data_IF_075867172949
#
_entry.id   IF_075867172949
#
_cell.length_a   1.000
_cell.length_b   1.000
_cell.length_c   1.000
_cell.angle_alpha   90.00
_cell.angle_beta   90.00
_cell.angle_gamma   90.00
#
_symmetry.space_group_name_H-M   'P 1'
#
loop_
_entity.id
_entity.type
_entity.pdbx_description
1 polymer ?
#
# COMPACT_ATOMS: atom_id res chain seq x y z
N UNK A 1 43.82 5.32 6.81
CA UNK A 1 42.89 4.81 8.25
C UNK A 1 41.53 5.48 8.36
N UNK A 2 40.93 5.55 7.65
CA UNK A 2 39.89 7.08 7.75
C UNK A 2 38.62 5.56 9.08
N UNK A 3 38.91 5.70 9.83
CA UNK A 3 37.21 5.42 11.22
C UNK A 3 36.21 5.86 10.40
N UNK A 4 35.53 5.09 10.19
CA UNK A 4 33.94 4.91 9.84
C UNK A 4 33.39 5.63 10.98
N UNK A 5 32.94 6.83 11.01
CA UNK A 5 32.21 7.21 11.66
C UNK A 5 30.66 6.49 11.82
N UNK A 6 30.64 5.36 12.85
CA UNK A 6 29.32 4.52 13.24
C UNK A 6 28.52 5.82 13.34
N UNK A 7 27.45 6.21 12.74
CA UNK A 7 26.20 7.11 13.46
C UNK A 7 25.69 7.01 14.27
N UNK A 8 25.81 7.42 15.78
CA UNK A 8 25.71 6.98 16.82
C UNK A 8 24.12 6.83 16.58
N UNK A 9 23.36 7.22 16.09
CA UNK A 9 21.57 7.26 15.89
C UNK A 9 21.12 5.79 15.67
N UNK A 10 22.18 4.71 15.13
CA UNK A 10 21.99 3.37 14.44
C UNK A 10 22.01 2.57 15.19
N UNK A 11 22.37 2.85 16.48
CA UNK A 11 22.34 1.41 18.16
C UNK A 11 21.46 2.10 18.87
N UNK A 12 20.49 2.84 18.96
CA UNK A 12 19.46 3.00 19.92
C UNK A 12 18.41 2.88 19.10
N UNK A 13 17.34 1.46 20.00
CA UNK A 13 16.00 1.32 19.27
C UNK A 13 14.70 2.38 19.62
N UNK A 14 13.48 2.39 18.92
CA UNK A 14 13.02 3.35 19.12
C UNK A 14 12.28 3.23 20.07
N UNK A 15 12.40 2.04 20.99
CA UNK A 15 11.87 2.04 22.58
C UNK A 15 12.95 2.81 23.68
N UNK A 16 13.84 3.12 23.32
CA UNK A 16 14.87 4.02 24.21
C UNK A 16 14.58 5.01 23.49
N UNK A 17 14.57 5.48 22.58
CA UNK A 17 14.49 6.92 21.87
C UNK A 17 13.62 7.41 22.16
N UNK A 18 12.25 6.98 22.23
CA UNK A 18 10.93 7.60 22.83
C UNK A 18 10.05 6.99 23.85
N UNK A 19 10.79 6.20 24.62
CA UNK A 19 10.61 5.51 25.81
C UNK A 19 9.22 4.32 25.63
N UNK A 20 8.95 3.44 26.84
CA UNK A 20 7.30 2.72 26.18
C UNK A 20 6.30 3.50 27.36
N UNK A 21 5.11 3.10 27.20
CA UNK A 21 4.07 3.53 27.96
C UNK A 21 3.39 2.28 28.22
N UNK A 22 2.72 2.60 29.42
CA UNK A 22 2.20 1.32 29.84
C UNK A 22 0.37 1.09 29.37
N UNK A 23 -0.04 0.21 29.26
CA UNK A 23 -1.36 -0.23 28.49
C UNK A 23 -2.54 0.77 29.23
N UNK A 24 -3.26 1.30 28.29
CA UNK A 24 -4.02 1.90 29.16
C UNK A 24 -5.62 1.19 29.53
N UNK A 25 -6.30 1.37 30.38
CA UNK A 25 -8.03 0.02 29.97
C UNK A 25 -8.46 0.44 29.16
N UNK A 26 -8.85 -0.84 28.43
CA UNK A 26 -9.83 -0.90 27.15
C UNK A 26 -11.12 -0.79 27.74
N UNK A 27 -11.50 -0.03 28.62
CA UNK A 27 -12.82 -0.17 28.92
C UNK A 27 -13.90 0.51 28.03
N UNK A 28 -14.97 -0.15 27.60
CA UNK A 28 -16.12 0.90 26.38
C UNK A 28 -16.91 1.91 27.83
N UNK A 29 -15.98 2.76 27.82
CA UNK A 29 -16.95 3.69 28.97
C UNK A 29 -18.04 4.70 28.27
N UNK A 30 -18.62 5.44 29.03
CA UNK A 30 -19.35 6.57 28.40
C UNK A 30 -18.48 7.70 27.79
N UNK A 31 -17.36 8.03 28.59
CA UNK A 31 -16.78 8.68 27.37
C UNK A 31 -16.11 8.52 26.46
N UNK A 32 -15.17 7.28 26.34
CA UNK A 32 -14.95 6.44 25.28
C UNK A 32 -15.75 6.49 23.98
N UNK A 33 -17.51 6.14 24.30
CA UNK A 33 -18.96 6.25 23.52
C UNK A 33 -18.92 7.22 22.81
N UNK A 34 -18.95 7.95 23.83
CA UNK A 34 -18.98 9.98 23.24
C UNK A 34 -18.00 10.37 22.45
N UNK A 35 -16.56 10.07 22.27
CA UNK A 35 -15.96 10.59 21.84
C UNK A 35 -15.46 10.09 20.34
N UNK A 36 -15.87 8.67 20.25
CA UNK A 36 -15.44 7.98 19.48
C UNK A 36 -17.39 7.34 18.37
N UNK A 37 -17.86 8.05 18.92
CA UNK A 37 -18.99 8.49 18.40
C UNK A 37 -19.25 8.75 16.72
N UNK A 38 -18.60 10.03 16.62
CA UNK A 38 -18.14 10.76 15.10
C UNK A 38 -17.57 9.64 14.33
N UNK A 39 -16.75 8.39 14.89
CA UNK A 39 -16.00 7.75 14.08
C UNK A 39 -16.88 6.47 13.68
N UNK A 40 -17.79 6.49 14.54
CA UNK A 40 -18.69 5.34 14.55
C UNK A 40 -19.26 5.84 13.15
N UNK A 41 -19.47 6.83 13.05
CA UNK A 41 -20.59 7.13 12.11
C UNK A 41 -19.91 6.85 10.51
N UNK A 42 -18.36 6.80 10.42
CA UNK A 42 -18.27 6.51 9.09
C UNK A 42 -18.03 5.03 8.85
N UNK A 43 -17.72 3.99 9.92
CA UNK A 43 -17.84 2.82 9.36
C UNK A 43 -19.67 1.86 10.16
N UNK A 44 -20.64 2.51 10.68
CA UNK A 44 -21.48 1.77 10.92
C UNK A 44 -22.29 0.68 10.04
N UNK A 45 -22.15 1.06 8.80
CA UNK A 45 -22.42 0.33 7.43
C UNK A 45 -21.60 -0.87 7.58
N UNK A 46 -20.45 -1.28 8.29
CA UNK A 46 -19.79 -2.43 7.49
C UNK A 46 -19.70 -2.62 9.62
N UNK A 47 -19.44 -1.84 10.23
CA UNK A 47 -19.27 -2.38 11.83
C UNK A 47 -20.80 -2.25 12.29
N UNK A 48 -21.51 -3.81 12.88
CA UNK A 48 -22.45 -3.83 13.55
C UNK A 48 -22.58 -2.82 14.83
N UNK A 49 -23.25 -2.39 15.53
CA UNK A 49 -23.26 -1.28 16.55
C UNK A 49 -23.23 -2.14 17.58
N UNK A 50 -23.53 -3.39 18.04
CA UNK A 50 -23.13 -4.14 19.14
C UNK A 50 -21.72 -4.69 19.07
N UNK A 51 -20.55 -4.54 17.96
CA UNK A 51 -19.41 -4.70 17.86
C UNK A 51 -18.33 -3.50 18.29
N UNK A 52 -19.13 -2.11 17.99
CA UNK A 52 -18.49 -1.17 18.28
C UNK A 52 -17.60 -0.81 19.44
N UNK A 53 -18.29 -1.24 21.00
CA UNK A 53 -18.05 -1.52 22.15
C UNK A 53 -16.38 -2.29 22.00
N UNK A 54 -15.95 -3.05 21.09
CA UNK A 54 -14.80 -3.79 21.13
C UNK A 54 -13.91 -2.91 19.74
N UNK A 55 -14.34 -2.22 18.94
CA UNK A 55 -13.33 -1.27 18.38
C UNK A 55 -12.78 0.18 19.30
N UNK A 56 -13.67 0.52 19.58
CA UNK A 56 -13.86 1.75 20.48
C UNK A 56 -13.27 1.89 21.22
N UNK A 57 -12.36 1.39 21.90
CA UNK A 57 -11.53 1.35 23.46
C UNK A 57 -9.74 1.88 22.87
N UNK A 58 -9.69 0.97 21.59
CA UNK A 58 -8.69 1.04 20.59
C UNK A 58 -8.30 2.38 20.16
N UNK A 59 -9.72 2.66 19.25
CA UNK A 59 -9.52 3.81 18.67
C UNK A 59 -9.34 5.19 19.16
N UNK A 60 -10.10 4.82 20.74
CA UNK A 60 -10.12 5.93 20.95
C UNK A 60 -8.59 6.31 21.82
N UNK A 61 -7.90 5.38 22.26
CA UNK A 61 -6.38 5.39 22.68
C UNK A 61 -5.53 5.24 21.88
N UNK A 62 -5.50 4.66 20.65
CA UNK A 62 -4.53 5.21 19.28
C UNK A 62 -4.93 6.79 18.79
N UNK A 63 -6.14 7.19 18.55
CA UNK A 63 -5.74 8.62 18.06
C UNK A 63 -5.40 9.47 19.36
N UNK A 64 -5.30 9.35 20.67
CA UNK A 64 -4.52 9.94 21.99
C UNK A 64 -3.25 9.87 21.79
N UNK A 65 -3.06 8.44 21.49
CA UNK A 65 -1.39 7.93 21.55
C UNK A 65 -0.65 8.91 20.05
N UNK A 66 -0.99 8.93 18.99
CA UNK A 66 -0.48 9.33 18.11
C UNK A 66 -0.54 11.09 18.40
N UNK A 67 -0.73 11.77 19.44
CA UNK A 67 -1.01 13.51 19.63
C UNK A 67 -0.16 12.93 20.50
N UNK A 68 0.30 12.13 21.56
CA UNK A 68 0.99 12.54 22.37
C UNK A 68 2.65 12.24 21.91
N UNK A 69 2.92 10.76 21.21
CA UNK A 69 3.68 10.82 20.14
C UNK A 69 4.48 11.79 19.30
N UNK A 70 3.65 12.73 18.99
CA UNK A 70 3.86 13.43 17.82
C UNK A 70 3.86 12.51 16.12
N UNK A 71 2.75 11.36 16.36
CA UNK A 71 3.23 10.25 15.43
C UNK A 71 2.07 10.51 14.29
N UNK A 72 2.10 10.03 13.06
CA UNK A 72 0.97 9.94 12.64
C UNK A 72 0.96 8.77 11.35
N UNK A 73 -0.24 8.28 11.02
CA UNK A 73 -0.63 6.92 10.24
C UNK A 73 -1.09 7.27 9.13
N UNK A 74 -0.23 6.31 8.27
CA UNK A 74 -0.57 6.19 7.11
C UNK A 74 -1.58 4.77 6.76
N UNK A 75 -2.21 4.91 6.21
CA UNK A 75 -2.89 3.61 6.04
C UNK A 75 -3.30 3.53 4.26
N UNK A 76 -3.17 2.02 4.04
CA UNK A 76 -3.35 2.01 2.56
C UNK A 76 -4.85 1.55 2.21
N UNK A 77 -5.28 1.82 0.64
CA UNK A 77 -6.90 1.25 0.54
C UNK A 77 -7.14 0.09 0.87
N UNK A 78 -6.26 -0.81 0.90
CA UNK A 78 -6.95 -2.19 1.31
C UNK A 78 -6.89 -2.56 3.36
N UNK A 79 -6.79 -1.39 3.91
CA UNK A 79 -7.03 -1.49 5.35
C UNK A 79 -8.48 -1.63 5.83
N UNK A 80 -8.37 -2.56 6.55
CA UNK A 80 -10.13 -2.65 7.04
C UNK A 80 -10.56 -1.36 7.07
N UNK A 81 -11.59 -0.85 7.35
CA UNK A 81 -12.61 0.45 7.51
C UNK A 81 -12.61 0.91 9.19
N UNK A 82 -12.23 0.02 9.67
CA UNK A 82 -11.78 0.72 11.50
C UNK A 82 -10.41 1.18 11.43
N UNK A 83 -9.47 0.85 10.82
CA UNK A 83 -8.07 1.14 10.23
C UNK A 83 -8.13 2.39 9.51
N UNK A 84 -8.46 1.98 8.31
CA UNK A 84 -8.46 3.26 7.47
C UNK A 84 -9.53 4.43 7.94
N UNK A 85 -10.81 4.42 8.61
CA UNK A 85 -11.96 5.59 8.55
C UNK A 85 -11.52 6.34 10.33
N UNK A 86 -10.84 5.05 10.50
CA UNK A 86 -11.34 5.72 12.62
C UNK A 86 -9.87 6.03 13.25
N UNK A 87 -8.73 5.27 12.63
CA UNK A 87 -7.34 5.64 13.28
C UNK A 87 -6.54 6.62 12.25
N UNK A 88 -6.66 6.23 10.83
CA UNK A 88 -5.41 6.71 9.87
C UNK A 88 -5.61 8.27 9.38
N UNK A 89 -4.49 9.40 9.75
CA UNK A 89 -4.67 10.11 8.91
C UNK A 89 -4.00 10.63 7.95
N UNK A 90 -3.52 9.65 6.86
CA UNK A 90 -3.48 9.90 5.72
C UNK A 90 -3.92 8.70 4.93
N UNK A 91 -4.59 9.13 3.76
CA UNK A 91 -5.13 7.26 3.06
C UNK A 91 -5.03 7.29 1.43
N UNK A 92 -4.37 6.46 0.79
CA UNK A 92 -4.20 6.55 -0.24
C UNK A 92 -3.59 5.10 -0.96
N UNK A 93 -3.27 5.20 -2.28
CA UNK A 93 -2.38 4.05 -3.13
C UNK A 93 -0.79 4.58 -2.55
N UNK A 94 -0.11 3.35 -3.33
CA UNK A 94 0.99 2.98 -2.82
C UNK A 94 2.10 4.29 -3.34
N UNK A 95 1.44 5.09 -4.46
CA UNK A 95 2.16 6.32 -4.65
C UNK A 95 1.86 7.80 -3.61
N UNK A 96 0.21 8.24 -3.32
CA UNK A 96 -0.20 8.67 -2.63
C UNK A 96 0.50 9.05 -1.43
N UNK A 97 0.85 7.50 -0.74
CA UNK A 97 1.46 7.45 0.21
C UNK A 97 3.10 8.03 0.41
N UNK A 98 3.30 7.44 -0.73
CA UNK A 98 4.68 7.61 -0.48
C UNK A 98 5.09 9.13 -0.46
N UNK A 99 4.67 9.75 -1.73
CA UNK A 99 4.57 10.89 -1.38
C UNK A 99 4.09 11.88 -0.28
N UNK A 100 3.01 11.70 0.00
CA UNK A 100 2.76 12.49 1.60
C UNK A 100 3.39 11.86 2.87
N UNK A 101 3.96 11.08 2.98
CA UNK A 101 5.01 10.42 3.69
C UNK A 101 6.15 11.62 3.70
N UNK A 102 6.39 12.17 3.24
CA UNK A 102 7.77 13.03 3.01
C UNK A 102 7.22 14.44 3.09
N UNK A 103 6.09 14.81 3.51
CA UNK A 103 5.64 16.31 3.79
C UNK A 103 4.94 16.20 5.38
N UNK A 104 5.06 14.90 5.88
CA UNK A 104 4.72 15.17 7.60
C UNK A 104 5.34 15.41 8.17
N UNK A 105 5.33 16.95 9.44
CA UNK A 105 6.50 16.98 10.10
C UNK A 105 6.36 16.09 11.64
N UNK A 106 5.42 14.96 11.41
CA UNK A 106 5.65 13.66 12.65
C UNK A 106 7.01 13.32 12.84
N UNK A 107 7.30 13.38 13.63
CA UNK A 107 8.63 12.32 14.27
C UNK A 107 8.60 10.52 13.95
N UNK A 108 7.39 10.09 14.17
CA UNK A 108 7.00 8.86 13.65
C UNK A 108 6.35 8.67 13.15
N UNK A 109 6.23 7.86 12.07
CA UNK A 109 5.08 7.22 10.99
C UNK A 109 4.90 5.92 11.14
N UNK A 110 3.50 5.32 11.37
CA UNK A 110 3.28 4.34 11.44
C UNK A 110 2.39 3.61 10.36
N UNK A 111 3.06 2.61 9.33
CA UNK A 111 2.73 2.73 8.66
C UNK A 111 1.92 1.51 8.44
N UNK A 112 0.13 1.41 8.27
CA UNK A 112 -0.65 0.61 8.33
C UNK A 112 -0.37 -0.01 6.35
N UNK A 113 0.28 -1.10 6.25
CA UNK A 113 0.19 -1.39 5.40
C UNK A 113 0.89 -3.15 5.03
N UNK A 114 2.41 -2.94 4.16
CA UNK A 114 3.32 -3.81 4.13
C UNK A 114 4.53 -3.74 4.48
N UNK A 115 5.50 -4.27 4.57
CA UNK A 115 6.68 -4.41 4.70
C UNK A 115 7.75 -3.73 3.61
N UNK A 116 7.34 -3.24 2.54
CA UNK A 116 7.95 -3.01 1.17
C UNK A 116 7.29 -1.56 1.22
N UNK A 117 5.83 -1.24 1.83
CA UNK A 117 5.42 0.30 1.66
C UNK A 117 6.67 0.85 3.45
N UNK A 118 6.84 0.17 4.66
CA UNK A 118 7.03 0.88 5.70
C UNK A 118 8.47 0.88 5.06
N UNK A 119 9.11 0.29 4.49
CA UNK A 119 10.58 0.03 3.44
C UNK A 119 10.79 1.77 2.65
N UNK A 120 9.96 1.69 2.29
CA UNK A 120 9.48 2.75 0.73
C UNK A 120 9.14 4.15 1.77
N UNK A 121 8.87 4.28 2.74
CA UNK A 121 8.72 5.62 3.93
C UNK A 121 10.03 5.78 4.65
N UNK A 122 10.79 4.80 5.32
CA UNK A 122 12.04 4.70 5.49
C UNK A 122 12.91 5.54 4.71
N UNK A 123 12.85 5.08 3.18
CA UNK A 123 14.16 5.25 2.34
C UNK A 123 14.01 7.13 1.93
N UNK A 124 12.56 7.05 1.93
CA UNK A 124 12.22 8.94 1.69
C UNK A 124 12.06 9.78 3.27
N UNK A 125 12.23 9.24 4.55
CA UNK A 125 11.99 9.89 5.52
C UNK A 125 13.16 9.06 6.26
N UNK A 126 14.37 8.95 6.19
CA UNK A 126 15.72 8.69 6.64
C UNK A 126 16.26 9.06 8.10
N UNK A 127 15.11 10.16 8.67
CA UNK A 127 15.70 10.78 9.94
C UNK A 127 14.63 10.58 10.72
N UNK A 128 13.27 10.02 10.19
CA UNK A 128 12.13 9.63 10.86
C UNK A 128 12.23 8.01 11.65
N UNK A 129 11.44 7.90 12.25
CA UNK A 129 11.10 6.52 12.93
C UNK A 129 9.68 5.74 12.25
N UNK A 130 10.59 4.78 11.50
CA UNK A 130 9.12 4.44 11.06
C UNK A 130 8.75 2.90 11.52
N UNK A 131 7.29 2.88 11.93
CA UNK A 131 7.20 1.38 12.63
C UNK A 131 5.77 0.80 11.52
N UNK A 132 5.98 -0.31 11.35
CA UNK A 132 4.91 -1.47 11.07
C UNK A 132 4.36 -2.04 11.93
N UNK A 133 3.02 -2.36 12.30
CA UNK A 133 2.31 -3.38 13.50
C UNK A 133 2.46 -4.39 13.28
N UNK A 134 2.76 -5.22 12.08
CA UNK A 134 3.41 -6.25 12.15
C UNK A 134 4.39 -6.58 10.98
N UNK A 135 5.62 -6.70 11.56
CA UNK A 135 6.74 -6.79 10.04
C UNK A 135 7.01 -8.12 9.26
N UNK A 136 5.87 -9.14 9.56
CA UNK A 136 5.34 -9.84 9.10
C UNK A 136 4.84 -9.80 7.67
N UNK A 137 3.52 -8.63 7.62
CA UNK A 137 3.20 -8.20 6.96
C UNK A 137 3.80 -8.44 5.82
N UNK A 138 3.86 -9.03 5.16
CA UNK A 138 4.72 -9.56 3.53
C UNK A 138 4.11 -8.69 2.59
N UNK A 139 4.67 -9.32 0.90
CA UNK A 139 3.77 -9.08 -0.23
C UNK A 139 4.09 -10.38 -1.25
N UNK A 140 3.57 -11.49 -1.87
CA UNK A 140 3.90 -12.19 -2.13
C UNK A 140 4.61 -11.53 -4.18
N UNK A 141 4.23 -10.61 -4.49
CA UNK A 141 4.91 -9.24 -5.31
C UNK A 141 6.42 -9.51 -5.07
N UNK A 142 6.48 -8.74 -3.63
CA UNK A 142 7.66 -8.22 -2.83
C UNK A 142 8.67 -9.69 -2.87
N UNK A 143 8.08 -10.89 -2.60
CA UNK A 143 9.01 -11.73 -1.71
C UNK A 143 8.96 -12.84 -3.51
N UNK A 144 8.88 -12.51 -4.20
CA UNK A 144 9.01 -13.67 -5.61
C UNK A 144 10.24 -12.82 -6.29
N UNK A 145 11.12 -11.89 -5.84
CA UNK A 145 12.29 -11.29 -6.24
C UNK A 145 13.28 -10.68 -5.40
N UNK A 146 14.77 -11.15 -5.53
CA UNK A 146 15.78 -10.65 -5.20
C UNK A 146 16.02 -9.52 -5.49
N UNK A 147 16.82 -8.75 -5.22
CA UNK A 147 18.13 -7.54 -5.09
C UNK A 147 19.34 -8.43 -6.29
N UNK A 148 19.54 -9.82 -6.13
CA UNK A 148 20.73 -10.32 -6.16
C UNK A 148 19.81 -11.51 -7.82
N UNK A 149 18.48 -11.58 -8.22
CA UNK A 149 18.12 -11.78 -9.35
C UNK A 149 17.72 -10.69 -10.10
N UNK A 150 17.96 -9.19 -10.00
CA UNK A 150 18.10 -7.91 -10.62
C UNK A 150 19.31 -8.10 -11.08
N UNK A 151 20.16 -8.29 -10.31
CA UNK A 151 21.67 -8.44 -10.79
C UNK A 151 22.26 -9.06 -11.60
N UNK A 152 21.35 -10.30 -11.74
CA UNK A 152 21.61 -11.60 -12.58
C UNK A 152 20.69 -11.14 -14.00
N UNK A 153 19.56 -10.21 -13.75
CA UNK A 153 18.89 -9.93 -15.44
C UNK A 153 19.96 -8.75 -15.87
N UNK A 154 20.65 -7.73 -15.26
CA UNK A 154 21.01 -6.46 -15.51
C UNK A 154 22.49 -7.56 -16.50
N UNK A 155 22.99 -8.53 -16.02
CA UNK A 155 23.94 -9.16 -16.86
C UNK A 155 24.01 -10.23 -17.86
N UNK A 156 22.25 -10.58 -18.10
CA UNK A 156 21.34 -10.75 -18.89
C UNK A 156 21.32 -10.34 -20.40
N UNK A 157 20.99 -9.12 -20.25
CA UNK A 157 20.53 -8.06 -20.50
C UNK A 157 20.77 -6.37 -20.05
N UNK A 158 22.47 -6.54 -20.76
CA UNK A 158 22.85 -4.96 -20.33
C UNK A 158 22.84 -3.79 -21.19
N UNK A 159 22.61 -2.94 -20.20
CA UNK A 159 22.21 -1.40 -21.07
C UNK A 159 20.19 -1.62 -20.78
N UNK A 160 19.39 -2.89 -20.81
CA UNK A 160 18.37 -2.58 -20.63
C UNK A 160 17.79 -1.82 -19.48
N UNK A 161 17.07 -0.69 -19.21
CA UNK A 161 17.11 0.21 -18.11
C UNK A 161 15.96 -0.79 -17.57
N UNK A 162 16.16 -1.00 -15.70
CA UNK A 162 15.07 -1.69 -14.80
C UNK A 162 13.87 -0.38 -13.95
N UNK A 163 12.78 -1.13 -15.09
CA UNK A 163 11.81 -0.66 -13.74
C UNK A 163 11.28 -1.49 -13.08
N UNK A 164 11.07 -1.27 -11.41
CA UNK A 164 10.66 -1.91 -10.69
C UNK A 164 9.16 -1.16 -10.29
N UNK A 165 8.47 -2.20 -9.69
CA UNK A 165 6.90 -1.87 -8.67
C UNK A 165 7.45 -1.54 -7.75
N UNK A 166 6.73 -0.91 -6.99
CA UNK A 166 7.15 -0.49 -5.78
C UNK A 166 6.71 -1.74 -4.91
N UNK A 167 6.03 -2.55 -5.07
CA UNK A 167 6.19 -3.72 -4.38
C UNK A 167 6.97 -4.87 -4.45
N UNK A 168 8.09 -4.37 -4.06
CA UNK A 168 9.43 -5.08 -3.92
C UNK A 168 10.20 -4.18 -2.46
N UNK A 169 11.38 -5.28 -2.47
CA UNK A 169 12.25 -4.75 -0.79
C UNK A 169 12.53 -3.84 -1.66
N UNK A 170 13.46 -3.26 -0.48
CA UNK A 170 14.38 -2.35 -0.52
C UNK A 170 15.45 -2.69 -1.48
N UNK A 171 16.18 -4.20 -1.22
CA UNK A 171 17.60 -4.60 -2.03
C UNK A 171 17.17 -4.60 -3.59
N UNK A 172 15.65 -4.87 -3.57
CA UNK A 172 15.13 -4.92 -5.41
C UNK A 172 15.75 -3.30 -6.06
N UNK A 173 14.90 -2.15 -5.17
CA UNK A 173 15.20 -0.85 -5.52
C UNK A 173 16.56 -0.79 -5.58
N UNK A 174 17.40 -0.90 -4.78
CA UNK A 174 18.89 -0.45 -5.01
C UNK A 174 19.24 -1.14 -6.13
N UNK A 175 18.88 -1.64 -6.58
CA UNK A 175 19.31 -2.71 -8.43
C UNK A 175 18.45 -1.70 -9.47
N UNK A 176 17.28 -1.16 -9.05
CA UNK A 176 16.86 -0.94 -9.97
C UNK A 176 16.60 1.28 -10.96
N UNK A 177 16.53 1.50 -11.92
CA UNK A 177 16.72 2.72 -12.67
C UNK A 177 15.61 3.69 -12.02
N UNK A 178 14.23 3.11 -12.28
CA UNK A 178 13.55 3.82 -11.94
C UNK A 178 12.06 3.07 -11.05
N UNK A 179 11.41 3.83 -9.91
CA UNK A 179 10.45 2.80 -9.53
C UNK A 179 9.03 3.29 -10.03
N UNK A 180 7.83 2.46 -10.45
CA UNK A 180 6.62 2.76 -10.58
C UNK A 180 5.12 2.32 -9.34
N UNK A 181 4.12 2.62 -10.15
CA UNK A 181 2.92 2.22 -9.48
C UNK A 181 1.68 1.65 -10.13
N UNK A 182 1.40 1.03 -10.01
CA UNK A 182 0.20 0.90 -10.61
C UNK A 182 -0.37 2.27 -11.19
N UNK A 183 -0.27 3.40 -10.76
CA UNK A 183 -0.73 4.51 -11.52
C UNK A 183 -0.25 5.43 -12.24
N UNK A 184 1.47 4.96 -12.46
CA UNK A 184 2.26 5.63 -13.23
C UNK A 184 3.18 4.45 -14.31
N UNK A 185 3.02 3.62 -13.88
CA UNK A 185 4.22 2.43 -14.57
C UNK A 185 3.91 2.56 -16.56
N UNK A 186 2.90 3.11 -17.34
CA UNK A 186 3.26 3.84 -18.41
C UNK A 186 3.76 4.65 -18.33
N UNK A 187 3.62 5.68 -17.51
CA UNK A 187 4.51 7.13 -17.89
C UNK A 187 5.60 7.01 -17.34
N UNK A 188 6.36 6.04 -16.85
CA UNK A 188 7.55 5.87 -15.80
C UNK A 188 8.52 5.19 -17.18
N UNK A 189 7.63 3.63 -17.67
CA UNK A 189 8.49 2.85 -19.43
C UNK A 189 7.98 4.03 -20.19
N UNK A 190 7.39 4.92 -21.01
CA UNK A 190 7.54 5.69 -21.81
C UNK A 190 8.66 6.47 -21.50
N UNK A 191 8.62 7.51 -20.54
CA UNK A 191 10.19 8.14 -19.92
C UNK A 191 11.55 7.92 -20.65
N UNK A 192 11.91 6.27 -20.47
CA UNK A 192 12.88 6.34 -20.71
C UNK A 192 13.43 5.91 -21.68
N UNK A 193 14.50 6.10 -22.16
CA UNK A 193 15.53 6.43 -23.76
C UNK A 193 15.87 5.13 -23.93
N UNK A 194 14.84 3.70 -24.08
CA UNK A 194 15.16 2.67 -24.59
C UNK A 194 14.25 2.28 -24.99
N UNK A 195 13.98 1.51 -26.16
CA UNK A 195 13.08 0.77 -26.86
C UNK A 195 12.35 -1.19 -26.09
N UNK A 196 13.49 -1.38 -25.40
CA UNK A 196 13.38 -2.40 -24.32
C UNK A 196 13.10 -1.74 -23.04
N UNK A 197 12.70 -2.26 -22.49
CA UNK A 197 12.46 -2.18 -20.92
C UNK A 197 12.46 -3.37 -20.02
N UNK A 198 13.08 -3.86 -18.80
CA UNK A 198 12.15 -4.55 -17.63
C UNK A 198 11.47 -3.57 -16.78
N UNK A 199 9.90 -4.31 -16.90
CA UNK A 199 9.10 -3.95 -15.96
C UNK A 199 8.89 -5.47 -14.79
N UNK A 200 9.22 -5.63 -13.80
CA UNK A 200 9.07 -6.65 -12.60
C UNK A 200 8.66 -6.08 -11.47
N UNK A 201 8.15 -6.92 -10.65
CA UNK A 201 8.28 -8.27 -10.87
C UNK A 201 7.17 -8.84 -11.14
N UNK A 202 6.10 -8.06 -11.37
CA UNK A 202 4.41 -8.23 -11.52
C UNK A 202 4.21 -8.54 -13.13
N UNK A 203 4.19 -9.72 -13.60
CA UNK A 203 4.35 -10.13 -14.56
C UNK A 203 2.73 -9.82 -15.50
N UNK A 204 1.77 -9.72 -15.03
CA UNK A 204 0.67 -9.47 -15.28
C UNK A 204 0.26 -7.64 -15.67
N UNK A 205 0.84 -6.26 -14.97
CA UNK A 205 1.13 -5.16 -15.09
C UNK A 205 1.81 -5.30 -15.92
N UNK A 206 3.01 -5.72 -15.97
CA UNK A 206 3.96 -5.56 -16.99
C UNK A 206 3.44 -6.17 -18.52
N UNK A 207 2.76 -6.86 -18.84
CA UNK A 207 2.02 -7.48 -19.49
C UNK A 207 0.83 -6.33 -20.46
N UNK A 208 0.12 -5.70 -19.22
CA UNK A 208 -0.69 -4.51 -19.13
C UNK A 208 -0.31 -3.47 -19.38
N UNK A 209 0.47 -2.89 -19.11
CA UNK A 209 1.70 -1.63 -19.62
C UNK A 209 2.46 -2.02 -21.07
N UNK A 210 2.54 -2.97 -21.44
CA UNK A 210 3.15 -3.41 -22.82
C UNK A 210 1.93 -3.06 -24.23
N UNK A 211 0.81 -3.71 -23.73
CA UNK A 211 -0.28 -3.22 -24.34
C UNK A 211 -0.86 -1.83 -24.61
N UNK A 212 -0.24 -1.04 -23.90
CA UNK A 212 -0.38 0.45 -23.94
C UNK A 212 1.10 1.46 -24.57
N UNK A 213 1.99 0.39 -24.81
CA UNK A 213 3.39 1.16 -25.23
C UNK A 213 3.77 1.14 -26.17
N UNK A 214 5.04 1.58 -27.02
CA UNK A 214 5.64 0.77 -28.28
C UNK A 214 6.73 -0.31 -27.61
N UNK A 215 6.94 0.34 -26.40
CA UNK A 215 8.66 -0.36 -25.87
C UNK A 215 8.45 -2.11 -25.72
N UNK A 216 9.28 -2.54 -25.99
CA UNK A 216 9.37 -3.86 -25.79
C UNK A 216 9.61 -4.26 -24.04
N UNK A 217 8.89 -5.28 -23.61
CA UNK A 217 8.71 -5.07 -21.99
C UNK A 217 9.02 -6.81 -22.05
N UNK A 218 10.43 -6.79 -20.89
CA UNK A 218 10.76 -8.19 -20.67
C UNK A 218 10.00 -7.87 -19.38
N UNK A 219 9.48 -9.08 -18.49
CA UNK A 219 9.42 -9.10 -16.86
C UNK A 219 9.82 -10.60 -16.08
N UNK A 220 9.96 -10.62 -14.90
CA UNK A 220 9.45 -11.52 -14.73
C UNK A 220 8.23 -12.03 -14.17
N UNK A 221 8.37 -13.30 -13.66
CA UNK A 221 6.90 -14.11 -13.04
C UNK A 221 6.41 -14.10 -12.09
N UNK A 222 6.45 -12.64 -11.55
CA UNK A 222 5.59 -12.67 -10.38
C UNK A 222 4.16 -12.43 -10.04
N UNK A 223 3.55 -12.76 -9.12
CA UNK A 223 2.07 -12.33 -9.28
C UNK A 223 1.40 -12.05 -7.88
N UNK A 224 0.56 -11.05 -8.25
CA UNK A 224 -0.36 -10.97 -6.78
C UNK A 224 -1.42 -11.69 -6.26
N UNK A 225 -0.86 -12.57 -5.58
CA UNK A 225 -2.11 -13.87 -5.04
C UNK A 225 -3.60 -13.33 -4.39
N UNK A 226 -3.88 -12.43 -4.68
CA UNK A 226 -5.23 -11.82 -4.92
C UNK A 226 -5.67 -11.69 -6.24
N UNK A 227 -4.92 -10.85 -6.65
CA UNK A 227 -5.90 -10.39 -8.14
C UNK A 227 -5.20 -11.47 -9.13
N UNK A 228 -3.94 -12.58 -9.23
CA UNK A 228 -4.27 -13.71 -10.01
C UNK A 228 -5.64 -14.24 -9.89
N UNK A 229 -6.42 -14.75 -9.46
CA UNK A 229 -7.39 -15.45 -8.43
C UNK A 229 -9.04 -15.53 -9.88
N UNK A 230 -8.85 -13.96 -10.30
CA UNK A 230 -9.99 -13.27 -11.30
C UNK A 230 -10.04 -14.12 -12.57
N UNK A 231 -10.89 -14.36 -13.22
CA UNK A 231 -11.03 -14.98 -14.29
C UNK A 231 -12.41 -14.20 -15.48
N UNK A 232 -11.72 -14.37 -16.25
CA UNK A 232 -13.01 -13.32 -17.46
C UNK A 232 -13.76 -14.12 -17.30
N UNK A 233 -14.20 -15.52 -17.04
CA UNK A 233 -15.49 -16.78 -17.16
C UNK A 233 -16.17 -15.58 -15.59
N UNK A 234 -15.54 -15.66 -14.77
CA UNK A 234 -16.49 -14.80 -13.47
C UNK A 234 -16.78 -13.75 -13.96
N UNK A 235 -16.09 -12.95 -14.71
CA UNK A 235 -16.49 -11.44 -14.64
C UNK A 235 -17.92 -11.50 -15.71
N UNK A 236 -17.85 -12.42 -16.71
CA UNK A 236 -18.65 -12.52 -17.73
C UNK A 236 -19.93 -12.80 -17.11
N UNK A 237 -19.92 -13.98 -16.28
CA UNK A 237 -20.86 -14.41 -15.83
C UNK A 237 -21.84 -13.51 -14.80
N UNK A 238 -20.92 -12.18 -13.62
CA UNK A 238 -21.63 -11.40 -13.38
C UNK A 238 -22.42 -10.52 -14.19
N UNK A 239 -21.93 -10.15 -15.60
CA UNK A 239 -22.61 -9.20 -16.67
C UNK A 239 -23.24 -10.21 -17.28
N UNK A 240 -23.78 -11.12 -17.47
CA UNK A 240 -24.90 -11.86 -17.57
C UNK A 240 -25.83 -12.09 -17.00
N UNK A 241 -25.68 -11.88 -15.01
CA UNK A 241 -26.60 -11.53 -14.59
C UNK A 241 -27.14 -10.96 -14.13
N UNK A 242 -26.30 -9.84 -14.71
CA UNK A 242 -26.62 -8.20 -14.58
C UNK A 242 -26.53 -7.24 -15.62
N UNK A 243 -26.52 -7.07 -16.25
CA UNK A 243 -26.27 -6.23 -17.38
C UNK A 243 -25.88 -4.94 -17.34
N UNK A 244 -26.63 -3.82 -16.01
CA UNK A 244 -25.96 -3.14 -15.77
C UNK A 244 -24.92 -2.61 -15.09
N UNK A 245 -24.38 -3.70 -14.74
CA UNK A 245 -23.10 -3.68 -13.40
C UNK A 245 -21.95 -3.29 -14.54
N UNK A 246 -21.14 -2.38 -14.24
CA UNK A 246 -20.03 -1.78 -14.63
C UNK A 246 -18.61 -2.90 -13.74
N UNK A 247 -17.34 -3.30 -14.46
CA UNK A 247 -16.93 -4.41 -14.17
C UNK A 247 -15.25 -2.96 -13.71
N UNK A 248 -14.88 -2.63 -12.61
CA UNK A 248 -13.59 -1.90 -12.19
C UNK A 248 -12.57 -2.85 -11.55
N UNK A 249 -11.73 -3.45 -12.66
CA UNK A 249 -10.47 -3.71 -12.18
C UNK A 249 -9.35 -3.05 -12.42
N UNK A 250 -8.16 -4.13 -11.71
CA UNK A 250 -6.52 -3.37 -11.01
C UNK A 250 -6.06 -3.77 -12.25
N UNK A 251 -4.65 -3.06 -12.66
CA UNK A 251 -3.69 -3.76 -13.60
C UNK A 251 -3.08 -4.94 -13.52
N UNK A 252 -3.40 -5.30 -11.74
CA UNK A 252 -2.48 -6.14 -11.57
C UNK A 252 -3.34 -7.96 -11.87
N UNK A 253 -4.49 -7.39 -12.59
CA UNK A 253 -5.03 -8.65 -12.90
C UNK A 253 -4.88 -9.13 -14.14
N UNK A 254 -4.69 -10.62 -14.93
CA UNK A 254 -4.34 -10.93 -16.12
C UNK A 254 -5.16 -10.09 -17.17
N UNK A 255 -4.48 -10.44 -18.51
CA UNK A 255 -4.48 -8.90 -19.51
C UNK A 255 -5.54 -9.75 -20.21
N UNK A 256 -6.36 -10.76 -20.13
CA UNK A 256 -8.21 -11.01 -20.67
C UNK A 256 -8.89 -10.29 -19.03
N UNK A 257 -8.74 -10.84 -18.29
CA UNK A 257 -9.95 -10.26 -17.74
C UNK A 257 -9.58 -8.73 -17.50
N UNK A 258 -8.78 -8.28 -17.75
CA UNK A 258 -8.53 -6.19 -17.99
C UNK A 258 -9.06 -6.15 -19.47
N UNK A 259 -9.08 -7.09 -20.22
CA UNK A 259 -10.02 -7.20 -21.66
C UNK A 259 -11.35 -7.17 -21.61
N UNK A 260 -12.40 -7.81 -20.70
CA UNK A 260 -13.83 -7.68 -20.14
C UNK A 260 -13.76 -6.85 -19.08
N UNK A 261 -13.11 -5.96 -19.00
CA UNK A 261 -13.53 -4.91 -17.90
C UNK A 261 -13.88 -3.55 -18.41
N UNK A 262 -14.72 -2.96 -17.82
CA UNK A 262 -15.07 -1.67 -18.66
C UNK A 262 -13.93 -0.43 -18.05
N UNK A 263 -13.45 -0.40 -16.79
CA UNK A 263 -11.97 0.32 -16.42
C UNK A 263 -10.82 -0.45 -15.72
N UNK A 264 -9.73 -0.28 -16.33
CA UNK A 264 -8.62 -0.92 -15.23
C UNK A 264 -7.80 0.26 -14.75
N UNK A 265 -7.38 0.34 -13.72
CA UNK A 265 -6.44 1.73 -13.08
C UNK A 265 -5.96 1.22 -11.47
N UNK A 266 -4.88 2.12 -11.32
CA UNK A 266 -4.95 2.01 -9.61
C UNK A 266 -6.04 1.81 -8.67
N UNK A 267 -5.78 1.81 -7.47
CA UNK A 267 -7.00 2.04 -6.70
C UNK A 267 -7.35 3.60 -6.74
N UNK A 268 -6.09 4.48 -6.17
CA UNK A 268 -6.78 5.29 -6.63
C UNK A 268 -7.65 5.98 -8.12
N UNK A 269 -7.25 5.55 -9.19
CA UNK A 269 -8.13 5.81 -10.21
C UNK A 269 -9.39 5.05 -10.50
N UNK A 270 -9.81 3.54 -9.56
CA UNK A 270 -11.00 3.08 -9.58
C UNK A 270 -11.59 3.91 -8.58
N UNK A 271 -11.11 4.52 -7.26
CA UNK A 271 -11.90 5.52 -6.59
C UNK A 271 -12.28 6.69 -7.75
N UNK A 272 -11.83 7.18 -8.36
CA UNK A 272 -12.18 8.38 -8.82
C UNK A 272 -12.87 8.18 -10.16
N UNK A 273 -12.59 6.78 -10.82
CA UNK A 273 -13.85 6.49 -11.93
C UNK A 273 -15.42 6.18 -11.23
N UNK A 274 -15.23 5.69 -10.11
CA UNK A 274 -16.55 5.64 -9.05
C UNK A 274 -16.86 6.60 -8.71
N UNK A 275 -16.34 7.78 -8.22
CA UNK A 275 -16.83 8.94 -7.59
C UNK A 275 -17.32 10.27 -9.03
N UNK A 276 -16.46 9.60 -10.00
CA UNK A 276 -17.05 10.32 -11.16
C UNK A 276 -18.21 10.53 -11.98
N UNK A 277 -18.10 9.04 -12.28
CA UNK A 277 -19.04 8.42 -12.98
C UNK A 277 -20.24 7.80 -12.52
N UNK A 278 -20.26 8.03 -10.82
CA UNK A 278 -21.43 7.35 -10.75
C UNK A 278 -22.42 6.09 -11.05
N UNK A 279 -21.71 5.03 -11.36
CA UNK A 279 -22.55 3.85 -11.68
C UNK A 279 -23.63 3.62 -10.66
N UNK A 280 -24.74 3.06 -11.32
CA UNK A 280 -25.49 2.53 -10.06
C UNK A 280 -25.19 1.22 -9.47
N UNK A 281 -24.27 0.12 -10.19
CA UNK A 281 -23.80 -1.05 -9.52
C UNK A 281 -22.92 -1.28 -10.32
N UNK A 282 -21.40 -1.27 -9.25
CA UNK A 282 -19.82 -1.84 -9.86
C UNK A 282 -19.69 -3.26 -8.78
N UNK A 283 -18.67 -3.91 -9.93
CA UNK A 283 -18.07 -5.10 -9.64
C UNK A 283 -16.72 -4.94 -9.51
N UNK A 284 -16.11 -4.57 -8.28
CA UNK A 284 -14.77 -4.04 -8.00
C UNK A 284 -13.99 -5.31 -8.25
N UNK A 285 -13.05 -5.73 -9.19
CA UNK A 285 -12.22 -6.47 -9.17
C UNK A 285 -10.56 -6.05 -8.45
N UNK A 286 -10.41 -6.17 -7.50
CA UNK A 286 -9.60 -5.87 -6.52
C UNK A 286 -9.30 -6.68 -4.75
N UNK A 287 -8.80 -6.25 -4.29
CA UNK A 287 -8.73 -6.43 -2.73
C UNK A 287 -10.28 -5.92 -2.24
N UNK A 288 -10.87 -6.89 -1.50
CA UNK A 288 -12.18 -6.85 -0.58
C UNK A 288 -12.61 -5.62 0.26
N UNK A 289 -11.31 -5.10 0.96
CA UNK A 289 -11.57 -3.94 2.16
C UNK A 289 -11.46 -2.45 1.39
N UNK A 290 -10.87 -2.63 0.34
CA UNK A 290 -11.11 -1.26 -0.96
C UNK A 290 -12.89 -1.28 -1.21
N UNK A 291 -13.46 -1.81 -1.46
CA UNK A 291 -14.88 -2.07 -1.46
C UNK A 291 -15.64 -1.26 -0.79
N UNK A 292 -15.51 -1.52 0.64
CA UNK A 292 -15.91 -1.25 1.79
C UNK A 292 -15.39 0.56 2.14
N UNK A 293 -14.32 0.43 1.83
CA UNK A 293 -13.87 2.03 1.75
C UNK A 293 -14.37 2.95 1.06
N UNK A 294 -14.65 2.86 -0.30
CA UNK A 294 -15.42 3.31 -1.17
C UNK A 294 -16.37 3.82 -1.18
N UNK A 295 -17.17 2.54 -0.56
CA UNK A 295 -18.60 2.53 -0.34
C UNK A 295 -18.83 3.86 0.54
N UNK A 296 -18.04 3.73 1.73
CA UNK A 296 -18.52 5.08 2.44
C UNK A 296 -18.33 6.68 1.66
N UNK A 297 -17.59 6.64 0.88
CA UNK A 297 -17.12 7.97 -0.09
C UNK A 297 -18.02 8.19 -0.96
N UNK A 298 -18.98 6.87 -1.91
CA UNK A 298 -19.53 6.84 -2.82
C UNK A 298 -21.03 6.62 -2.71
N UNK A 299 -22.03 7.03 -1.56
CA UNK A 299 -23.55 6.79 -1.42
C UNK A 299 -24.17 6.70 -3.03
N UNK A 300 -25.02 5.41 -2.46
CA UNK A 300 -25.78 5.05 -3.79
C UNK A 300 -25.20 4.52 -4.97
N UNK A 301 -23.91 3.86 -4.87
CA UNK A 301 -23.57 2.95 -5.61
C UNK A 301 -23.71 1.77 -5.07
N UNK A 302 -24.07 0.34 -5.96
CA UNK A 302 -24.15 -0.84 -5.02
C UNK A 302 -22.54 -1.18 -5.54
N UNK A 303 -22.35 -2.00 -4.84
CA UNK A 303 -20.72 -2.42 -4.49
C UNK A 303 -21.09 -4.65 -4.74
N UNK A 304 -20.33 -4.93 -5.72
CA UNK A 304 -20.21 -6.41 -5.64
C UNK A 304 -18.84 -6.84 -5.62
N UNK A 305 -18.41 -7.24 -4.34
CA UNK A 305 -17.51 -7.47 -3.93
C UNK A 305 -16.96 -9.24 -3.74
N UNK A 306 -16.14 -9.28 -4.91
CA UNK A 306 -15.83 -11.02 -5.02
C UNK A 306 -14.69 -11.36 -3.49
N UNK A 307 -14.54 -11.58 -2.41
CA UNK A 307 -14.16 -11.89 -1.01
C UNK A 307 -12.94 -11.95 -1.31
N UNK A 308 -11.51 -11.82 -2.41
CA UNK A 308 -10.53 -11.95 -2.24
C UNK A 308 -9.94 -10.95 -0.94
N UNK A 309 -9.25 -11.20 0.22
CA UNK A 309 -8.40 -10.36 0.84
C UNK A 309 -6.85 -10.59 0.83
N UNK A 310 -6.59 -9.82 0.84
CA UNK A 310 -5.34 -9.61 0.89
C UNK A 310 -4.63 -10.29 2.32
N UNK A 311 -4.15 -11.71 2.55
CA UNK A 311 -3.79 -11.77 4.03
C UNK A 311 -2.39 -10.99 4.49
N UNK A 312 -1.68 -10.45 3.94
CA UNK A 312 -0.67 -9.41 4.60
C UNK A 312 -1.41 -8.24 5.06
N UNK A 313 -2.10 -7.59 4.10
CA UNK A 313 -2.81 -6.62 4.79
C UNK A 313 -3.63 -6.71 6.23
N UNK A 314 -4.22 -7.45 6.31
CA UNK A 314 -5.45 -7.87 7.30
C UNK A 314 -3.96 -7.90 8.53
N UNK A 315 -2.80 -8.64 8.38
CA UNK A 315 -2.40 -8.37 9.54
C UNK A 315 -2.14 -7.15 10.31
N UNK A 316 -2.31 -6.12 9.90
CA UNK A 316 -2.15 -4.87 10.57
C UNK A 316 -3.51 -4.49 11.30
N UNK A 317 -3.85 -4.42 12.69
CA UNK A 317 -5.06 -4.58 13.32
C UNK A 317 -4.94 -3.43 14.08
N UNK A 318 -5.98 -2.81 14.32
CA UNK A 318 -6.23 -1.96 16.24
C UNK A 318 -5.18 -2.27 17.01
N UNK A 319 -5.56 -3.37 17.88
CA UNK A 319 -4.01 -3.92 18.88
C UNK A 319 -2.92 -4.22 18.77
N UNK A 320 -2.55 -4.32 17.63
CA UNK A 320 -1.18 -4.06 16.89
C UNK A 320 -0.47 -2.65 16.37
N UNK A 321 -1.21 -1.78 16.05
CA UNK A 321 -0.91 -0.17 15.70
C UNK A 321 -1.07 0.12 17.48
N UNK A 322 -1.95 0.09 18.48
CA UNK A 322 -2.20 0.32 19.91
C UNK A 322 -0.32 -0.34 20.31
N UNK A 323 0.10 -1.59 19.88
CA UNK A 323 1.03 -1.96 20.51
C UNK A 323 2.46 -1.47 19.94
N UNK A 324 2.48 -1.22 18.53
CA UNK A 324 3.24 -0.45 18.22
C UNK A 324 3.88 0.95 18.60
N UNK A 325 2.66 1.50 18.97
CA UNK A 325 2.48 3.05 19.30
C UNK A 325 3.15 2.59 21.08
N UNK A 326 2.23 1.87 21.89
CA UNK A 326 2.95 2.04 23.04
C UNK A 326 4.46 1.91 23.46
N UNK A 327 4.72 0.84 22.96
CA UNK A 327 5.64 -0.11 22.91
C UNK A 327 7.24 0.00 21.82
N UNK A 328 6.59 1.36 21.52
CA UNK A 328 7.97 1.82 20.03
C UNK A 328 8.72 0.35 19.51
N UNK A 329 7.93 -0.42 19.12
CA UNK A 329 8.37 -2.10 18.34
C UNK A 329 7.71 -2.20 16.99
N UNK A 330 8.54 -2.71 16.18
CA UNK A 330 8.65 -3.14 14.74
C UNK A 330 9.21 -1.70 14.04
N UNK A 331 10.00 -1.36 14.63
CA UNK A 331 10.39 -0.38 14.05
C UNK A 331 11.41 -0.62 12.63
N UNK A 332 10.89 -0.22 11.49
CA UNK A 332 11.73 -0.46 10.18
C UNK A 332 13.19 0.02 9.65
N UNK A 333 13.89 -0.80 9.37
CA UNK A 333 15.44 0.37 8.97
C UNK A 333 15.58 -0.80 7.56
N UNK A 334 16.39 0.26 6.67
CA UNK A 334 17.14 -0.37 6.07
C UNK A 334 18.89 0.16 5.57
N UNK A 335 19.35 -0.83 5.12
CA UNK A 335 20.79 -1.29 5.21
C UNK A 335 21.42 -0.20 4.84
N UNK A 336 22.20 0.71 5.17
CA UNK A 336 22.74 1.88 5.25
C UNK A 336 23.56 1.97 3.47
N UNK A 337 24.31 0.29 3.00
CA UNK A 337 24.64 0.03 1.82
C UNK A 337 23.96 0.41 0.79
N UNK A 338 22.75 0.30 0.81
CA UNK A 338 21.54 0.25 -0.05
C UNK A 338 20.87 1.61 -0.40
N UNK A 339 20.78 2.09 1.11
CA UNK A 339 19.79 2.94 0.93
C UNK A 339 19.67 4.26 0.17
N UNK A 340 21.20 4.70 -0.35
CA UNK A 340 21.37 5.44 -1.36
C UNK A 340 20.46 5.30 -2.49
N UNK A 341 20.88 3.74 -2.77
CA UNK A 341 20.25 3.63 -4.23
C UNK A 341 18.74 3.62 -4.34
N UNK A 342 18.36 2.89 -3.46
CA UNK A 342 16.86 2.39 -3.54
C UNK A 342 16.40 3.74 -3.41
N UNK A 343 16.74 4.75 -2.20
CA UNK A 343 16.61 5.74 -2.22
C UNK A 343 15.95 6.60 -3.81
N UNK A 344 16.98 6.43 -4.27
CA UNK A 344 17.18 7.20 -5.90
C UNK A 344 15.57 6.43 -6.69
N UNK A 345 16.00 5.43 -6.61
CA UNK A 345 15.09 4.80 -7.46
C UNK A 345 13.29 5.14 -7.56
N UNK A 346 13.12 5.58 -5.73
CA UNK A 346 11.98 5.77 -5.61
C UNK A 346 11.74 7.47 -6.01
N UNK A 347 12.98 8.17 -5.68
CA UNK A 347 12.67 9.47 -5.72
C UNK A 347 12.34 9.78 -7.24
N UNK A 348 13.19 9.09 -8.21
CA UNK A 348 13.01 9.37 -9.90
C UNK A 348 11.66 8.72 -9.85
N UNK A 349 10.40 8.56 -9.39
CA UNK A 349 9.52 7.91 -9.56
C UNK A 349 8.10 9.03 -8.81
N UNK A 350 8.61 9.37 -7.62
CA UNK A 350 7.74 10.15 -7.24
C UNK A 350 7.48 11.55 -8.23
N UNK A 351 8.96 12.02 -8.89
CA UNK A 351 9.35 13.48 -9.31
C UNK A 351 9.12 13.17 -10.60
N UNK A 352 8.75 12.26 -11.39
CA UNK A 352 8.16 12.30 -12.61
C UNK A 352 7.26 13.15 -12.51
N UNK A 353 7.53 13.91 -13.60
CA UNK A 353 6.37 15.11 -13.86
C UNK A 353 5.64 14.21 -15.42
N UNK A 354 4.12 14.30 -14.99
CA UNK A 354 3.93 13.81 -16.35
C UNK A 354 3.43 15.07 -17.38
#
# INVERSE_FOLDING_TARGET
MDTLAINPKAATTAAERFGVLERPDLAYTPAVARETAPLYERVKHFVPEIEWPVYAPYVHAINRLKKERNAVILAHNYQMPVVFHCVSDIRGDSLQLARDATRVDADIIVQCGVHFMAETSKLLNPDKTILIPDSTAGCSLSESITGADVRALKARYPGVPVVTYVNTSADVKAETDICCTSANAVDVVDSLDSDTVLCIPDEYLAMNVAKKTRKKILTWAGHCEVHERFTPDELNAYREADPDVEIVAHPECHPDVIAVSDFAGSTAAMIDYVKSRRPKKVLLVTECSMASNIEAEAPGVTFIKPCNLCPHMQKITLPKILDSLLFMTEEVTVDPAIAGRARLAVERMINLKR
#
